data_IF_894217225684
#
_entry.id   IF_894217225684
#
_cell.length_a   1.000
_cell.length_b   1.000
_cell.length_c   1.000
_cell.angle_alpha   90.00
_cell.angle_beta   90.00
_cell.angle_gamma   90.00
#
_symmetry.space_group_name_H-M   'P 1'
#
loop_
_entity.id
_entity.type
_entity.pdbx_description
1 polymer ?
#
# COMPACT_ATOMS: atom_id res chain seq x y z
N UNK A 1 6.12 9.54 4.71
CA UNK A 1 8.12 9.86 4.14
C UNK A 1 8.00 10.28 2.70
N UNK A 2 9.44 10.84 2.88
CA UNK A 2 9.60 11.48 1.82
C UNK A 2 10.69 10.46 1.17
N UNK A 3 9.98 10.05 -0.33
CA UNK A 3 11.58 8.75 -0.83
C UNK A 3 12.12 9.99 -2.00
N UNK A 4 14.01 9.20 -2.11
CA UNK A 4 14.36 9.99 -2.95
C UNK A 4 14.01 10.24 -4.01
N UNK A 5 12.84 9.88 -4.63
CA UNK A 5 12.21 10.36 -5.95
C UNK A 5 11.55 11.67 -5.72
N UNK A 6 11.66 12.18 -4.55
CA UNK A 6 10.92 13.14 -4.53
C UNK A 6 8.99 12.63 -4.00
N UNK A 7 8.87 11.66 -4.38
CA UNK A 7 7.20 11.04 -3.74
C UNK A 7 6.87 11.49 -2.27
N UNK A 8 5.91 12.00 -1.97
CA UNK A 8 5.81 11.30 -0.98
C UNK A 8 4.69 10.52 -0.34
N UNK A 9 4.62 9.33 0.81
CA UNK A 9 4.35 8.03 0.77
C UNK A 9 4.00 8.44 1.86
N UNK A 10 2.21 7.60 2.84
CA UNK A 10 1.80 7.60 4.02
C UNK A 10 0.86 6.71 3.92
N UNK A 11 1.40 5.35 5.08
CA UNK A 11 0.30 4.04 5.04
C UNK A 11 -0.39 4.61 5.55
N UNK A 12 -1.87 3.86 5.68
CA UNK A 12 -3.10 4.03 6.60
C UNK A 12 -3.31 2.67 6.94
N UNK A 13 -3.32 2.07 6.46
CA UNK A 13 -3.50 0.43 6.54
C UNK A 13 -4.78 -0.09 6.00
N UNK A 14 -5.52 -1.00 7.45
CA UNK A 14 -7.00 -1.45 6.85
C UNK A 14 -7.69 -0.20 7.65
N UNK A 15 -8.86 0.43 6.49
CA UNK A 15 -9.60 1.51 7.21
C UNK A 15 -10.76 1.21 7.28
N UNK A 16 -11.01 0.27 7.31
CA UNK A 16 -12.16 -0.18 8.27
C UNK A 16 -11.71 -0.83 9.58
N UNK A 17 -11.00 -0.90 10.17
CA UNK A 17 -10.82 -1.40 11.76
C UNK A 17 -10.49 0.04 12.58
N UNK A 18 -10.44 -0.36 13.72
CA UNK A 18 -10.06 0.14 14.38
C UNK A 18 -8.66 0.88 15.42
N UNK A 19 -7.52 -0.18 14.57
CA UNK A 19 -6.31 0.41 14.65
C UNK A 19 -6.10 0.28 12.98
N UNK A 20 -5.78 0.91 12.28
CA UNK A 20 -5.64 0.60 10.74
C UNK A 20 -4.52 0.35 10.81
N UNK A 21 -3.49 1.12 10.98
CA UNK A 21 -1.61 1.04 10.94
C UNK A 21 -1.31 -0.10 11.72
N UNK A 22 -1.93 -0.89 12.44
CA UNK A 22 -1.49 -2.26 13.36
C UNK A 22 -1.61 -3.38 12.49
N UNK A 23 -2.50 -3.50 11.14
CA UNK A 23 -2.36 -4.04 10.35
C UNK A 23 -1.02 -4.20 9.69
N UNK A 24 -0.44 -2.70 9.66
CA UNK A 24 1.46 -2.98 8.97
C UNK A 24 2.03 -3.78 9.83
N UNK A 25 3.21 -4.72 9.53
CA UNK A 25 4.35 -5.52 10.13
C UNK A 25 5.79 -5.12 9.43
N UNK A 26 5.22 -4.85 8.27
CA UNK A 26 6.57 -3.80 7.71
C UNK A 26 6.73 -3.47 6.47
N UNK A 27 7.34 -2.57 6.53
CA UNK A 27 7.28 -1.44 5.42
C UNK A 27 8.90 -0.97 4.70
N UNK A 28 9.18 -1.17 3.71
CA UNK A 28 10.47 -0.68 3.23
C UNK A 28 9.89 0.20 1.91
N UNK A 29 10.68 0.62 1.78
CA UNK A 29 11.18 1.62 0.71
C UNK A 29 12.47 1.30 -0.25
N UNK A 30 12.28 1.42 -1.35
CA UNK A 30 12.90 1.48 -2.75
C UNK A 30 13.23 2.15 -3.60
N UNK A 31 14.15 3.09 -3.63
CA UNK A 31 14.39 4.26 -4.31
C UNK A 31 16.14 4.32 -5.64
N UNK A 32 16.28 2.82 -5.61
CA UNK A 32 17.76 3.04 -6.32
C UNK A 32 17.23 2.61 -7.48
N UNK A 33 15.78 2.23 -8.19
CA UNK A 33 15.51 1.80 -9.20
C UNK A 33 14.70 3.04 -9.92
N UNK A 34 14.94 3.02 -11.39
CA UNK A 34 13.77 4.24 -11.95
C UNK A 34 12.67 4.32 -11.76
N UNK A 35 12.10 3.19 -10.83
CA UNK A 35 10.62 3.95 -10.30
C UNK A 35 10.78 3.35 -8.80
N UNK A 36 9.92 4.59 -7.99
CA UNK A 36 10.03 4.38 -6.76
C UNK A 36 9.04 3.56 -6.54
N UNK A 37 9.79 2.75 -5.17
CA UNK A 37 8.39 1.27 -4.51
C UNK A 37 8.49 1.38 -3.30
N UNK A 38 7.37 1.10 -3.07
CA UNK A 38 6.83 0.71 -1.63
C UNK A 38 6.73 -0.52 -1.29
N UNK A 39 6.72 -1.37 -0.73
CA UNK A 39 6.78 -2.90 -0.92
C UNK A 39 5.99 -3.16 1.30
N UNK A 40 5.33 -2.99 1.55
CA UNK A 40 4.33 -3.35 3.05
C UNK A 40 4.27 -5.00 3.30
N UNK A 41 4.35 -5.44 4.14
CA UNK A 41 3.63 -6.64 4.71
C UNK A 41 2.57 -5.88 5.74
N UNK A 42 1.13 -6.53 5.23
CA UNK A 42 0.07 -6.52 6.11
C UNK A 42 -0.84 -7.69 6.16
N UNK A 43 -1.19 -7.42 7.49
CA UNK A 43 -2.36 -8.78 7.89
C UNK A 43 -3.97 -8.13 7.98
N UNK A 44 -4.68 -8.84 7.54
CA UNK A 44 -6.12 -8.81 7.63
C UNK A 44 -6.47 -8.77 6.23
N UNK A 45 -7.98 -8.34 5.70
CA UNK A 45 -8.86 -7.92 4.80
C UNK A 45 -9.50 -7.45 4.93
N UNK A 46 -10.10 -6.54 3.70
CA UNK A 46 -10.73 -5.47 3.37
C UNK A 46 -9.88 -4.47 2.66
N UNK A 47 -10.27 -3.05 2.86
CA UNK A 47 -10.29 -1.58 1.95
C UNK A 47 -8.40 -1.35 3.18
N UNK A 48 -7.79 -1.18 1.96
CA UNK A 48 -6.72 -0.46 2.03
C UNK A 48 -6.09 0.80 1.84
N UNK A 49 -6.09 1.95 2.46
CA UNK A 49 -5.51 2.86 2.42
C UNK A 49 -4.54 3.60 2.14
N UNK A 50 -4.10 4.41 1.74
CA UNK A 50 -2.73 4.96 1.82
C UNK A 50 -2.50 6.44 1.44
N UNK A 51 -1.84 7.37 1.63
CA UNK A 51 -1.79 8.74 0.79
C UNK A 51 0.07 9.04 -0.12
N UNK A 52 0.06 9.22 -1.11
CA UNK A 52 0.51 9.56 -2.27
C UNK A 52 0.73 10.84 -2.95
N UNK A 53 1.54 11.32 -2.97
CA UNK A 53 2.02 12.66 -3.66
C UNK A 53 1.93 12.45 -5.29
N UNK A 54 2.08 11.39 -5.35
CA UNK A 54 1.85 10.54 -6.90
C UNK A 54 1.16 9.61 -7.04
N UNK A 55 0.40 9.79 -8.17
CA UNK A 55 -0.42 8.60 -8.86
C UNK A 55 0.35 7.15 -8.79
N UNK A 56 0.27 6.38 -8.14
CA UNK A 56 0.43 4.91 -7.86
C UNK A 56 0.46 4.47 -9.71
N UNK A 57 1.54 3.91 -10.26
CA UNK A 57 1.85 3.53 -11.20
C UNK A 57 0.83 1.63 -11.77
N UNK A 58 1.09 1.38 -10.47
CA UNK A 58 0.94 0.11 -10.57
C UNK A 58 0.93 -0.49 -8.70
N UNK A 59 0.00 -1.16 -8.40
CA UNK A 59 -0.44 -2.22 -7.24
C UNK A 59 -0.18 -3.42 -7.47
N UNK A 60 0.21 -4.59 -7.08
CA UNK A 60 0.26 -5.92 -6.59
C UNK A 60 0.14 -6.27 -5.23
N UNK A 61 -0.31 -7.08 -4.92
CA UNK A 61 -0.84 -8.33 -4.04
C UNK A 61 -0.92 -9.35 -3.64
N UNK A 62 0.82 -10.18 -3.45
CA UNK A 62 1.16 -11.19 -3.73
C UNK A 62 1.72 -11.77 -5.18
N UNK A 63 2.13 -10.40 -5.54
CA UNK A 63 2.09 -10.26 -6.89
C UNK A 63 0.90 -10.11 -8.67
N UNK A 64 -0.20 -10.33 -8.22
CA UNK A 64 -1.55 -10.49 -8.55
C UNK A 64 -1.76 -8.82 -8.46
N UNK A 65 -1.50 -8.50 -9.85
CA UNK A 65 -1.84 -6.75 -10.08
C UNK A 65 -3.37 -6.58 -9.84
N UNK A 66 -3.58 -5.32 -8.67
CA UNK A 66 -4.95 -5.17 -8.13
C UNK A 66 -5.20 -3.54 -8.70
N UNK A 67 -6.43 -3.70 -8.88
CA UNK A 67 -7.29 -2.65 -9.65
C UNK A 67 -7.55 -1.64 -8.04
N UNK A 68 -6.90 0.05 -8.38
CA UNK A 68 -7.11 0.96 -7.38
C UNK A 68 -7.88 1.93 -7.48
N UNK A 69 -8.03 2.82 -7.05
CA UNK A 69 -8.76 4.35 -6.77
C UNK A 69 -7.45 5.36 -6.11
N UNK A 70 -7.30 6.63 -7.04
CA UNK A 70 -6.95 7.50 -6.84
C UNK A 70 -7.32 9.04 -6.64
N UNK A 71 -7.21 9.37 -5.38
CA UNK A 71 -8.16 10.72 -5.62
C UNK A 71 -6.95 11.88 -5.74
N UNK A 72 -7.07 12.49 -7.16
CA UNK A 72 -5.98 13.63 -7.31
C UNK A 72 -5.69 14.50 -6.04
N UNK A 73 -6.22 15.27 -5.67
CA UNK A 73 -6.81 16.44 -4.84
C UNK A 73 -6.45 15.97 -3.04
N UNK A 74 -6.88 14.95 -2.85
CA UNK A 74 -6.23 14.25 -1.60
C UNK A 74 -4.64 13.65 -1.78
N UNK A 75 -4.09 12.65 -2.46
CA UNK A 75 -3.76 11.55 -2.40
C UNK A 75 -4.19 10.47 -2.03
N UNK A 76 -5.19 10.31 -2.00
CA UNK A 76 -5.64 8.99 -1.33
C UNK A 76 -5.25 7.95 -2.22
N UNK A 77 -4.69 6.81 -1.73
CA UNK A 77 -4.77 5.71 -2.52
C UNK A 77 -5.91 4.60 -1.87
N UNK A 78 -6.79 4.08 -2.68
CA UNK A 78 -7.41 3.03 -1.83
C UNK A 78 -7.58 1.75 -3.05
N UNK A 79 -7.70 0.32 -2.33
CA UNK A 79 -7.93 -0.62 -3.13
C UNK A 79 -7.90 -1.86 -1.88
N UNK A 80 -8.51 -3.03 -2.33
CA UNK A 80 -9.31 -4.67 -1.32
C UNK A 80 -8.34 -5.20 -1.21
N UNK A 81 -7.98 -5.55 -0.28
CA UNK A 81 -7.63 -7.23 0.27
C UNK A 81 -8.26 -8.22 0.30
N UNK A 82 -7.90 -9.51 -0.64
CA UNK A 82 -8.98 -10.53 -0.15
C UNK A 82 -9.42 -11.11 1.46
N UNK A 83 -9.71 -11.88 1.43
CA UNK A 83 -10.03 -12.81 2.77
C UNK A 83 -8.92 -13.71 2.79
N UNK A 84 -7.96 -14.25 3.32
CA UNK A 84 -6.91 -14.69 3.58
C UNK A 84 -7.50 -16.28 4.13
N UNK A 85 -7.14 -17.19 3.24
CA UNK A 85 -7.56 -18.69 3.49
C UNK A 85 -6.77 -19.21 4.71
N UNK A 86 -5.20 -18.68 5.38
CA UNK A 86 -4.64 -19.17 6.32
C UNK A 86 -4.91 -18.14 7.42
N UNK A 87 -4.30 -18.80 8.55
CA UNK A 87 -4.79 -17.56 9.96
C UNK A 87 -3.21 -16.84 9.79
N UNK A 88 -3.44 -15.74 10.18
CA UNK A 88 -2.19 -14.80 10.28
C UNK A 88 -1.59 -14.67 9.08
N UNK A 89 -2.11 -14.80 8.11
CA UNK A 89 -1.28 -14.64 6.50
C UNK A 89 -0.91 -12.95 6.24
N UNK A 90 0.24 -13.09 5.96
CA UNK A 90 0.88 -11.43 5.66
C UNK A 90 0.76 -11.57 3.94
N UNK A 91 -0.01 -10.44 3.80
CA UNK A 91 -0.22 -10.19 2.23
C UNK A 91 1.13 -9.33 2.15
N UNK A 92 1.36 -9.32 0.78
CA UNK A 92 3.16 -8.64 0.21
C UNK A 92 2.60 -7.74 -0.77
N UNK A 93 2.22 -6.49 -0.16
CA UNK A 93 2.01 -5.15 -1.38
C UNK A 93 2.99 -4.28 -1.66
N UNK A 94 2.83 -4.43 -3.14
CA UNK A 94 4.21 -3.65 -3.94
C UNK A 94 3.26 -2.26 -4.36
N UNK A 95 3.41 -1.28 -4.35
CA UNK A 95 3.22 -0.13 -5.01
C UNK A 95 3.99 0.99 -5.24
N UNK A 96 3.79 0.66 -7.11
CA UNK A 96 4.76 1.61 -7.58
C UNK A 96 4.61 3.02 -8.33
N UNK A 97 5.26 3.93 -7.79
CA UNK A 97 5.22 5.43 -7.52
C UNK A 97 5.26 6.34 -8.98
#
# INVERSE_FOLDING_TARGET
MALSSGSKFAPIGLTKMFNSGGAIKGLKCETENPVATVIMKVRGCGPFGAYSSTKPQRITVDSEEVEFKYEGESGLVTFALKVPVEEQYLWNIVIEL
#
